data_IF_274532127602
#
_entry.id   IF_274532127602
#
_cell.length_a   1.000
_cell.length_b   1.000
_cell.length_c   1.000
_cell.angle_alpha   90.00
_cell.angle_beta   90.00
_cell.angle_gamma   90.00
#
_symmetry.space_group_name_H-M   'P 1'
#
loop_
_entity.id
_entity.type
_entity.pdbx_description
1 polymer ?
#
# COMPACT_ATOMS: atom_id res chain seq x y z
N UNK A 1 -39.92 -20.17 -12.93
CA UNK A 1 -39.20 -19.12 -13.99
C UNK A 1 -39.09 -17.38 -13.11
N UNK A 2 -40.67 -17.14 -12.01
CA UNK A 2 -40.23 -15.90 -11.35
C UNK A 2 -39.35 -15.88 -10.78
N UNK A 3 -38.59 -16.63 -10.13
CA UNK A 3 -37.86 -16.65 -9.00
C UNK A 3 -36.48 -16.23 -9.52
N UNK A 4 -36.06 -17.05 -11.17
CA UNK A 4 -35.21 -16.60 -11.91
C UNK A 4 -35.04 -14.79 -12.47
N UNK A 5 -36.09 -14.78 -12.97
CA UNK A 5 -36.29 -13.15 -13.17
C UNK A 5 -36.38 -12.12 -11.81
N UNK A 6 -36.94 -12.83 -10.59
CA UNK A 6 -36.51 -11.83 -9.34
C UNK A 6 -35.13 -11.56 -8.83
N UNK A 7 -34.26 -12.95 -9.23
CA UNK A 7 -32.99 -13.00 -8.80
C UNK A 7 -32.36 -12.07 -9.81
N UNK A 8 -32.92 -12.32 -11.00
CA UNK A 8 -32.07 -11.34 -12.14
C UNK A 8 -32.17 -9.74 -11.96
N UNK A 9 -33.46 -9.39 -11.41
CA UNK A 9 -33.75 -8.14 -11.58
C UNK A 9 -32.94 -7.07 -10.06
N UNK A 10 -33.00 -8.54 -9.13
CA UNK A 10 -32.24 -7.71 -7.53
C UNK A 10 -30.41 -7.59 -7.63
N UNK A 11 -29.99 -9.17 -8.94
CA UNK A 11 -28.37 -8.51 -8.80
C UNK A 11 -28.09 -7.83 -10.30
N UNK A 12 -29.24 -7.20 -10.97
CA UNK A 12 -28.65 -6.18 -11.98
C UNK A 12 -29.12 -4.60 -11.57
N UNK A 13 -30.10 -4.14 -9.88
CA UNK A 13 -29.96 -3.26 -9.54
C UNK A 13 -29.12 -2.32 -9.33
N UNK A 14 -29.32 -1.30 -10.16
CA UNK A 14 -27.95 -0.15 -9.36
C UNK A 14 -27.95 -0.07 -8.22
N UNK A 15 -26.84 0.53 -7.86
CA UNK A 15 -26.15 1.22 -6.52
C UNK A 15 -26.62 2.66 -5.98
N UNK A 16 -27.66 2.36 -4.85
CA UNK A 16 -27.65 4.12 -4.17
C UNK A 16 -26.25 4.13 -3.71
N UNK A 17 -26.86 5.99 -3.36
CA UNK A 17 -25.58 6.52 -3.07
C UNK A 17 -24.41 5.94 -2.01
N UNK A 18 -25.68 5.57 -0.53
CA UNK A 18 -25.04 5.30 0.53
C UNK A 18 -24.17 3.74 0.47
N UNK A 19 -24.73 2.75 -0.56
CA UNK A 19 -24.18 1.77 -1.07
C UNK A 19 -22.55 2.61 -1.66
N UNK A 20 -23.10 3.05 -2.62
CA UNK A 20 -21.57 3.62 -3.12
C UNK A 20 -20.42 4.31 -2.23
N UNK A 21 -20.90 4.59 -1.48
CA UNK A 21 -19.47 5.39 -0.53
C UNK A 21 -19.69 4.68 -0.05
N UNK A 22 -20.04 3.44 0.91
CA UNK A 22 -19.89 1.76 1.33
C UNK A 22 -18.49 1.13 0.92
N UNK A 23 -18.43 1.23 -0.49
CA UNK A 23 -17.72 0.25 -1.02
C UNK A 23 -16.11 0.22 -1.72
N UNK A 24 -16.50 1.97 -1.37
CA UNK A 24 -14.76 2.29 -1.36
C UNK A 24 -13.79 1.86 -0.15
N UNK A 25 -12.41 1.77 -0.50
CA UNK A 25 -11.46 1.74 0.71
C UNK A 25 -10.17 2.39 0.40
N UNK A 26 -9.26 2.92 1.36
CA UNK A 26 -8.11 3.16 1.18
C UNK A 26 -7.20 1.90 1.52
N UNK A 27 -6.25 1.64 0.61
CA UNK A 27 -5.42 0.67 0.34
C UNK A 27 -3.72 1.35 0.77
N UNK A 28 -3.07 0.88 1.94
CA UNK A 28 -1.66 1.18 2.09
C UNK A 28 -0.81 0.10 2.05
N UNK A 29 -0.33 0.25 1.37
CA UNK A 29 0.87 -0.38 0.78
C UNK A 29 2.57 -0.05 1.59
N UNK A 30 2.74 -0.64 2.58
CA UNK A 30 4.02 -0.44 2.96
C UNK A 30 5.49 -1.91 2.19
N UNK A 31 6.65 -0.78 1.36
CA UNK A 31 7.02 -1.65 0.67
C UNK A 31 8.72 -1.64 1.77
N UNK A 32 9.50 -2.29 2.16
CA UNK A 32 10.46 -2.55 2.42
C UNK A 32 11.51 -3.35 1.78
N UNK A 33 12.79 -3.42 2.19
CA UNK A 33 13.61 -4.45 1.49
C UNK A 33 14.41 -5.40 2.68
N UNK A 34 14.67 -6.65 2.26
CA UNK A 34 15.11 -7.69 3.28
C UNK A 34 16.33 -8.06 2.67
N UNK A 35 17.82 -8.12 3.08
CA UNK A 35 18.70 -8.79 2.32
C UNK A 35 18.82 -10.32 3.11
N UNK A 36 18.84 -11.17 2.19
CA UNK A 36 18.89 -12.39 2.55
C UNK A 36 20.66 -13.15 2.52
N UNK A 37 21.32 -13.85 3.34
CA UNK A 37 22.54 -14.65 2.84
C UNK A 37 22.71 -15.90 3.25
N UNK A 38 23.09 -16.62 2.11
CA UNK A 38 22.35 -18.01 2.35
C UNK A 38 20.91 -18.66 2.83
N UNK A 39 20.30 -17.43 1.99
CA UNK A 39 18.97 -17.65 2.23
C UNK A 39 17.92 -17.51 3.66
N UNK A 40 18.81 -16.29 4.66
CA UNK A 40 18.18 -16.36 5.87
C UNK A 40 18.52 -14.81 5.56
N UNK A 41 16.88 -14.48 6.15
CA UNK A 41 16.72 -13.23 5.93
C UNK A 41 17.85 -12.49 7.25
N UNK A 42 18.51 -11.42 6.74
CA UNK A 42 19.85 -10.74 7.36
C UNK A 42 19.50 -9.44 8.01
N UNK A 43 19.14 -8.54 7.44
CA UNK A 43 18.77 -6.88 7.50
C UNK A 43 17.29 -6.91 6.70
N UNK A 44 16.41 -6.01 7.18
CA UNK A 44 15.61 -5.32 6.90
C UNK A 44 15.80 -3.63 6.51
N UNK A 45 15.67 -2.69 5.66
CA UNK A 45 15.93 -1.49 5.18
C UNK A 45 14.67 -0.67 4.39
N UNK A 46 14.38 0.45 4.56
CA UNK A 46 13.89 1.21 4.14
C UNK A 46 13.96 1.31 2.52
N UNK A 47 14.56 1.62 2.07
CA UNK A 47 15.06 1.87 0.57
C UNK A 47 16.47 1.81 0.07
N UNK A 48 16.68 2.60 -0.88
CA UNK A 48 18.36 2.85 -1.42
C UNK A 48 18.34 4.67 -0.94
N UNK A 49 19.51 5.35 -1.00
CA UNK A 49 19.83 6.46 -1.56
C UNK A 49 20.11 6.41 -2.31
N UNK A 50 20.29 7.54 -3.02
CA UNK A 50 20.59 8.06 -4.78
C UNK A 50 22.14 7.26 -5.03
N UNK A 51 23.26 7.14 -4.25
CA UNK A 51 24.19 6.80 -4.44
C UNK A 51 24.17 4.82 -4.26
N UNK A 52 23.11 4.55 -4.04
CA UNK A 52 22.35 2.88 -4.04
C UNK A 52 23.42 2.47 -2.39
N UNK A 53 23.03 3.12 -1.06
CA UNK A 53 23.14 2.88 -0.18
C UNK A 53 22.17 2.35 0.48
N UNK A 54 21.83 1.74 1.17
CA UNK A 54 20.83 1.31 2.58
C UNK A 54 20.34 1.80 3.18
N UNK A 55 19.29 2.62 3.20
CA UNK A 55 18.92 3.39 4.07
C UNK A 55 17.38 3.12 5.52
N UNK A 56 17.11 3.55 6.63
CA UNK A 56 15.74 3.16 7.39
C UNK A 56 16.39 1.95 8.13
N UNK A 57 17.70 0.95 8.63
CA UNK A 57 17.74 -0.35 8.60
C UNK A 57 16.72 -0.85 9.96
N UNK A 58 16.51 -2.05 10.18
CA UNK A 58 15.70 -2.46 11.38
C UNK A 58 16.08 -4.14 11.46
N UNK A 59 15.28 -4.29 12.29
CA UNK A 59 15.84 -5.90 12.81
C UNK A 59 14.76 -6.38 13.50
N UNK A 60 13.14 -5.89 12.94
CA UNK A 60 12.34 -6.02 13.28
C UNK A 60 11.07 -5.79 11.91
N UNK A 61 10.08 -6.62 11.85
CA UNK A 61 9.00 -6.33 10.97
C UNK A 61 8.09 -5.20 11.15
N UNK A 62 7.97 -5.07 12.66
CA UNK A 62 7.19 -3.96 13.27
C UNK A 62 7.86 -2.40 13.50
N UNK A 63 9.16 -2.68 13.40
CA UNK A 63 9.90 -1.71 13.74
C UNK A 63 10.24 -0.58 12.10
N UNK A 64 10.40 -1.42 11.25
CA UNK A 64 10.30 -1.15 9.66
C UNK A 64 9.81 0.16 9.36
N UNK A 65 10.49 1.26 9.13
CA UNK A 65 10.10 2.55 8.43
C UNK A 65 10.08 2.55 6.79
N UNK A 66 9.26 1.81 6.09
CA UNK A 66 8.96 1.07 4.93
C UNK A 66 8.62 2.20 3.88
N UNK A 67 8.72 2.60 2.94
CA UNK A 67 8.10 3.21 1.72
C UNK A 67 6.69 3.10 1.65
N UNK A 68 5.58 4.33 1.69
CA UNK A 68 4.05 3.66 2.12
C UNK A 68 3.95 4.56 0.76
N UNK A 69 2.97 4.09 0.21
CA UNK A 69 2.13 3.97 -0.50
C UNK A 69 0.47 4.51 -0.42
N UNK A 70 -0.55 5.15 -0.79
CA UNK A 70 -1.50 5.44 -0.24
C UNK A 70 -2.72 5.07 -1.73
N UNK A 71 -3.20 4.26 -1.64
CA UNK A 71 -3.74 4.31 -3.20
C UNK A 71 -5.58 3.66 -2.68
N UNK A 72 -6.32 4.23 -3.89
CA UNK A 72 -7.46 3.47 -3.20
C UNK A 72 -7.57 1.96 -3.93
N UNK A 73 -9.35 1.49 -3.29
CA UNK A 73 -9.66 0.29 -3.63
C UNK A 73 -11.51 0.09 -3.05
N UNK A 74 -11.53 -1.43 -3.62
CA UNK A 74 -13.04 -1.06 -3.52
C UNK A 74 -13.51 -2.80 -3.40
N UNK A 75 -14.73 -3.33 -2.27
CA UNK A 75 -14.55 -4.20 -2.05
C UNK A 75 -15.28 -5.29 -3.07
N UNK A 76 -15.18 -6.86 -3.53
CA UNK A 76 -16.28 -7.13 -4.48
C UNK A 76 -16.17 -8.48 -4.03
N UNK A 77 -17.35 -9.38 -4.51
CA UNK A 77 -18.10 -10.34 -4.79
C UNK A 77 -17.18 -11.20 -5.29
N UNK A 78 -16.55 -12.35 -4.76
CA UNK A 78 -16.68 -13.30 -5.86
C UNK A 78 -16.88 -13.40 -7.35
N UNK A 79 -18.13 -14.07 -7.00
CA UNK A 79 -19.15 -14.46 -8.20
C UNK A 79 -20.09 -13.33 -8.51
N UNK A 80 -20.83 -12.66 -9.55
CA UNK A 80 -21.31 -11.85 -10.03
C UNK A 80 -22.36 -12.00 -9.24
N UNK A 81 -23.26 -13.08 -9.28
CA UNK A 81 -24.65 -13.08 -8.74
C UNK A 81 -24.87 -13.34 -7.39
N UNK A 82 -23.00 -13.36 -6.67
CA UNK A 82 -23.93 -14.12 -5.27
C UNK A 82 -22.85 -13.28 -4.29
N UNK A 83 -23.60 -13.00 -3.34
CA UNK A 83 -22.65 -12.09 -2.16
C UNK A 83 -21.55 -13.13 -1.07
N UNK A 84 -20.70 -12.81 -1.93
CA UNK A 84 -19.41 -14.08 -2.11
C UNK A 84 -18.24 -13.32 -1.84
N UNK A 85 -18.35 -11.82 -0.86
CA UNK A 85 -17.03 -11.31 -1.08
C UNK A 85 -15.96 -12.06 -0.01
N UNK A 86 -15.94 -12.53 0.89
CA UNK A 86 -15.17 -13.02 1.84
C UNK A 86 -14.04 -12.23 1.92
N UNK A 87 -14.02 -10.66 2.54
CA UNK A 87 -12.98 -10.14 2.51
C UNK A 87 -12.09 -9.53 0.79
N UNK A 88 -12.76 -9.75 0.08
CA UNK A 88 -11.79 -9.49 -1.45
C UNK A 88 -11.95 -8.31 -1.99
N UNK A 89 -10.97 -7.75 -2.41
CA UNK A 89 -11.38 -6.43 -2.52
C UNK A 89 -10.36 -6.15 -4.24
N UNK A 90 -10.24 -5.06 -4.72
CA UNK A 90 -9.27 -4.97 -5.98
C UNK A 90 -8.97 -3.48 -5.35
N UNK A 91 -7.47 -3.37 -5.71
CA UNK A 91 -7.19 -2.18 -5.10
C UNK A 91 -5.72 -2.04 -6.04
N UNK A 92 -5.29 -0.17 -6.10
CA UNK A 92 -4.49 0.23 -6.73
C UNK A 92 -3.00 -0.12 -5.99
N UNK A 93 -2.54 -0.71 -6.49
CA UNK A 93 -0.82 -0.98 -6.05
C UNK A 93 0.32 -0.45 -6.86
N UNK A 94 0.04 -0.16 -7.82
CA UNK A 94 0.86 0.68 -8.84
C UNK A 94 2.92 0.36 -8.32
N UNK A 95 2.68 -1.40 -8.14
CA UNK A 95 3.92 -2.21 -7.50
C UNK A 95 4.81 -2.16 -9.00
N UNK A 96 5.65 -1.11 -9.09
CA UNK A 96 6.84 -1.56 -10.36
C UNK A 96 7.53 -2.57 -9.67
N UNK A 97 8.28 -3.29 -10.31
CA UNK A 97 8.78 -4.29 -9.91
C UNK A 97 10.47 -4.27 -9.57
N UNK A 98 10.80 -3.65 -8.70
CA UNK A 98 12.04 -3.01 -8.31
C UNK A 98 12.87 -4.60 -7.47
N UNK A 99 12.88 -5.67 -8.20
CA UNK A 99 13.62 -6.13 -8.36
C UNK A 99 15.41 -5.41 -8.64
N UNK A 100 16.01 -4.93 -7.83
CA UNK A 100 17.28 -4.38 -7.64
C UNK A 100 17.91 -5.71 -7.64
N UNK A 101 18.37 -6.54 -9.11
CA UNK A 101 19.17 -7.41 -8.95
C UNK A 101 20.36 -6.91 -9.02
N UNK A 102 21.18 -7.04 -7.19
CA UNK A 102 22.64 -7.04 -6.99
C UNK A 102 22.84 -8.40 -7.76
N UNK A 103 23.28 -8.84 -8.71
CA UNK A 103 23.98 -9.68 -9.78
C UNK A 103 25.05 -9.35 -9.93
N UNK A 104 25.49 -8.29 -10.33
CA UNK A 104 26.66 -8.06 -10.91
C UNK A 104 28.12 -7.94 -10.15
N UNK A 105 27.47 -7.63 -8.91
CA UNK A 105 28.75 -7.92 -7.68
C UNK A 105 28.35 -7.19 -6.20
N UNK A 106 27.83 -8.33 -5.44
CA UNK A 106 27.50 -8.31 -4.02
C UNK A 106 28.53 -8.01 -3.42
N UNK A 107 30.02 -8.36 -3.85
CA UNK A 107 30.74 -8.46 -2.56
C UNK A 107 31.29 -6.85 -2.58
N UNK A 108 30.85 -5.81 -3.64
CA UNK A 108 31.32 -4.78 -3.95
C UNK A 108 30.34 -3.83 -3.00
N UNK A 109 28.86 -4.33 -3.47
CA UNK A 109 27.77 -3.58 -2.47
C UNK A 109 28.14 -3.61 -1.11
N UNK A 110 28.52 -5.12 -0.71
CA UNK A 110 28.80 -4.86 0.75
C UNK A 110 30.24 -4.48 1.47
N UNK A 111 30.89 -4.32 0.50
CA UNK A 111 31.86 -3.70 0.95
C UNK A 111 31.40 -1.95 1.07
N UNK A 112 31.29 -1.36 -0.16
CA UNK A 112 30.93 0.01 -0.22
C UNK A 112 30.04 0.49 1.00
N UNK A 113 29.05 -0.52 1.46
CA UNK A 113 28.05 -0.34 2.45
C UNK A 113 28.70 -0.02 3.91
N UNK A 114 29.55 -1.19 3.75
CA UNK A 114 30.32 -1.27 5.19
C UNK A 114 31.48 -0.07 5.34
N UNK A 115 31.62 0.32 4.25
CA UNK A 115 32.60 1.30 4.27
C UNK A 115 31.93 2.70 4.85
N UNK A 116 30.87 2.85 4.17
CA UNK A 116 29.57 3.99 4.71
C UNK A 116 29.16 3.94 5.48
N UNK A 117 29.13 2.95 6.31
CA UNK A 117 28.33 2.56 7.53
C UNK A 117 29.27 3.15 9.01
N UNK A 118 30.87 2.62 8.49
CA UNK A 118 31.96 3.00 9.03
C UNK A 118 32.18 4.36 9.22
N UNK A 119 32.15 5.06 8.58
CA UNK A 119 32.94 6.84 8.28
C UNK A 119 31.09 7.42 8.78
N UNK A 120 30.13 6.80 8.46
CA UNK A 120 29.32 7.69 9.18
C UNK A 120 29.13 7.25 10.51
N UNK A 121 28.83 6.14 10.82
CA UNK A 121 29.68 5.82 12.50
C UNK A 121 30.27 6.87 13.19
N UNK A 122 31.89 6.88 12.88
CA UNK A 122 32.71 7.68 12.90
C UNK A 122 31.68 9.36 13.31
N UNK A 123 31.28 10.24 12.55
CA UNK A 123 30.78 11.30 12.23
C UNK A 123 29.39 11.38 13.38
N UNK A 124 28.58 10.81 13.07
CA UNK A 124 27.74 10.60 14.29
C UNK A 124 27.91 10.47 15.67
N UNK A 125 28.94 9.40 16.07
CA UNK A 125 29.71 9.09 17.38
C UNK A 125 30.35 10.89 17.99
N UNK A 126 31.11 11.65 16.75
CA UNK A 126 31.66 12.74 16.76
C UNK A 126 30.98 13.84 17.30
N UNK A 127 29.60 13.89 16.89
CA UNK A 127 28.33 15.35 16.87
C UNK A 127 27.57 14.21 17.94
N UNK A 128 27.23 13.69 18.63
CA UNK A 128 27.16 13.13 20.05
C UNK A 128 27.97 13.51 21.03
N UNK A 129 29.53 13.33 20.97
CA UNK A 129 30.35 13.65 21.79
C UNK A 129 29.87 15.23 22.25
N UNK A 130 30.18 15.99 21.08
CA UNK A 130 29.55 17.65 21.06
C UNK A 130 28.24 17.47 21.80
N UNK A 131 27.51 17.17 21.27
CA UNK A 131 25.60 17.32 22.17
C UNK A 131 25.98 17.18 23.26
N UNK A 132 26.75 16.10 23.83
CA UNK A 132 26.56 15.55 25.45
C UNK A 132 28.01 16.74 25.74
N UNK A 133 29.23 17.19 25.18
CA UNK A 133 29.44 17.90 25.62
C UNK A 133 28.85 19.51 26.51
N UNK A 134 27.42 19.72 24.87
CA UNK A 134 26.63 21.34 25.14
C UNK A 134 25.64 20.86 26.13
N UNK A 135 24.78 20.11 26.24
CA UNK A 135 24.13 19.74 27.56
C UNK A 135 24.42 19.64 28.59
N UNK A 136 26.10 19.24 29.02
CA UNK A 136 26.34 19.49 30.49
C UNK A 136 26.93 20.69 30.47
N UNK A 137 27.74 21.61 29.70
CA UNK A 137 28.06 22.88 29.83
C UNK A 137 26.40 24.05 29.92
N UNK A 138 25.75 24.11 28.73
CA UNK A 138 24.42 24.87 28.86
C UNK A 138 23.87 24.18 29.57
N UNK A 139 23.66 24.00 30.79
CA UNK A 139 22.13 23.23 32.04
C UNK A 139 21.03 24.57 32.14
N UNK A 140 21.02 25.25 30.95
CA UNK A 140 19.77 26.13 31.45
C UNK A 140 18.71 25.52 30.03
N UNK A 141 17.62 25.09 31.28
CA UNK A 141 16.45 24.43 31.09
C UNK A 141 15.27 25.24 30.38
N UNK A 142 15.38 25.83 28.61
CA UNK A 142 14.49 26.45 28.02
C UNK A 142 14.18 25.32 26.64
N UNK A 143 13.42 25.83 26.03
CA UNK A 143 12.73 25.36 24.82
C UNK A 143 14.06 24.97 24.31
N UNK A 144 14.93 25.10 23.56
CA UNK A 144 16.28 24.82 23.19
C UNK A 144 16.85 23.59 23.70
N UNK A 145 17.02 23.52 24.69
CA UNK A 145 17.93 22.35 25.69
C UNK A 145 16.74 21.09 25.47
N UNK A 146 15.72 21.25 25.67
CA UNK A 146 14.75 19.86 25.53
C UNK A 146 14.83 19.59 23.86
N UNK A 147 14.51 20.73 23.01
CA UNK A 147 15.09 20.13 21.86
C UNK A 147 16.66 18.98 21.40
N UNK A 148 17.40 19.61 22.15
CA UNK A 148 18.56 19.17 21.88
C UNK A 148 18.88 17.75 22.79
N UNK A 149 18.31 17.67 23.67
CA UNK A 149 18.18 16.45 24.68
C UNK A 149 17.32 15.19 23.93
N UNK A 150 16.16 15.82 23.22
CA UNK A 150 15.55 14.54 22.21
C UNK A 150 16.22 14.25 21.32
N UNK A 151 16.70 15.54 20.67
CA UNK A 151 18.04 15.00 19.18
C UNK A 151 19.42 14.20 19.93
N UNK A 152 19.56 14.18 20.98
CA UNK A 152 21.02 13.56 21.44
C UNK A 152 20.07 12.15 21.71
N UNK A 153 19.08 11.70 21.92
CA UNK A 153 18.45 10.64 22.41
C UNK A 153 18.25 9.96 20.82
N UNK A 154 17.73 10.73 20.00
CA UNK A 154 17.69 9.91 18.46
C UNK A 154 18.99 9.81 17.96
N UNK A 155 19.83 10.24 18.15
CA UNK A 155 20.88 10.45 17.56
C UNK A 155 21.43 9.23 18.49
N UNK A 156 22.00 8.74 19.52
CA UNK A 156 22.37 7.77 20.12
C UNK A 156 21.74 6.44 19.51
N UNK A 157 20.25 6.44 19.47
CA UNK A 157 19.27 5.20 18.47
C UNK A 157 19.53 4.96 17.58
N UNK A 158 19.84 6.23 16.98
CA UNK A 158 20.76 6.31 15.50
C UNK A 158 21.89 5.06 15.20
N UNK A 159 22.61 5.78 16.07
CA UNK A 159 23.81 4.89 16.09
C UNK A 159 23.62 3.49 16.58
N UNK A 160 23.03 3.23 17.60
CA UNK A 160 23.32 1.84 17.85
C UNK A 160 22.36 0.91 16.72
N UNK A 161 21.88 1.62 16.11
CA UNK A 161 21.09 0.71 14.71
C UNK A 161 21.99 0.34 13.82
N UNK A 162 22.52 1.59 13.57
CA UNK A 162 23.88 1.69 12.22
C UNK A 162 24.64 0.45 13.02
N UNK A 163 25.28 0.87 14.00
CA UNK A 163 26.57 0.28 14.72
C UNK A 163 25.92 -1.23 14.52
N UNK A 164 24.75 -1.92 14.79
CA UNK A 164 24.53 -3.48 14.53
C UNK A 164 24.07 -3.53 13.21
N UNK A 165 23.61 -2.83 12.62
CA UNK A 165 23.36 -3.07 10.85
C UNK A 165 24.94 -3.33 10.60
N UNK A 166 26.15 -2.69 10.83
CA UNK A 166 27.56 -2.58 10.28
C UNK A 166 27.56 -3.99 11.04
N UNK A 167 28.08 -4.42 12.10
CA UNK A 167 28.15 -5.70 12.57
C UNK A 167 27.24 -6.77 11.96
N UNK A 168 25.93 -6.72 11.88
CA UNK A 168 25.37 -7.83 11.28
C UNK A 168 26.13 -7.92 9.49
N UNK A 169 26.49 -7.14 9.09
CA UNK A 169 27.20 -6.86 7.70
C UNK A 169 28.33 -7.86 7.61
N UNK A 170 29.03 -7.55 8.69
CA UNK A 170 30.24 -8.00 9.05
C UNK A 170 30.53 -9.53 9.03
N UNK A 171 29.44 -10.41 9.48
CA UNK A 171 29.45 -11.33 9.88
C UNK A 171 28.74 -12.08 8.50
N UNK A 172 28.66 -11.68 7.12
CA UNK A 172 29.05 -11.85 6.26
C UNK A 172 29.87 -12.27 5.55
N UNK A 173 30.17 -13.77 5.20
CA UNK A 173 31.44 -14.50 4.30
C UNK A 173 31.44 -13.66 3.07
N UNK A 174 32.49 -13.68 2.66
CA UNK A 174 32.96 -13.01 1.35
C UNK A 174 32.19 -13.94 0.16
N UNK A 175 31.65 -15.45 0.57
CA UNK A 175 31.49 -16.10 -0.57
C UNK A 175 30.14 -16.42 -0.78
N UNK A 176 29.33 -15.85 0.56
CA UNK A 176 28.16 -16.36 0.82
C UNK A 176 27.34 -15.47 -0.77
N UNK A 177 26.31 -16.36 -1.07
CA UNK A 177 25.40 -15.81 -1.88
C UNK A 177 24.42 -14.89 -1.16
N UNK A 178 23.86 -13.54 -1.19
CA UNK A 178 23.27 -12.95 -1.23
C UNK A 178 22.21 -12.18 -2.15
N UNK A 179 21.14 -12.00 -1.66
CA UNK A 179 20.00 -11.62 -2.39
C UNK A 179 19.00 -10.53 -1.59
N UNK A 180 18.77 -9.51 -2.10
CA UNK A 180 17.63 -8.47 -1.09
C UNK A 180 16.48 -8.55 -2.43
N UNK A 181 15.30 -8.92 -1.47
CA UNK A 181 13.91 -9.47 -2.01
C UNK A 181 13.31 -7.80 -1.38
N UNK A 182 12.11 -7.25 -2.10
CA UNK A 182 11.10 -6.47 -1.79
C UNK A 182 10.47 -7.15 -1.13
N UNK A 183 9.98 -6.61 -0.33
CA UNK A 183 8.72 -6.92 0.51
C UNK A 183 7.64 -5.68 0.78
N UNK A 184 6.56 -6.50 0.09
CA UNK A 184 4.96 -5.36 0.15
C UNK A 184 4.07 -5.90 1.40
N UNK A 185 3.47 -5.22 2.55
CA UNK A 185 2.79 -5.64 2.75
C UNK A 185 1.57 -4.31 2.76
N UNK A 186 0.33 -4.69 3.31
CA UNK A 186 -1.25 -4.43 2.54
C UNK A 186 -2.35 -4.08 3.70
N UNK A 187 -2.52 -2.88 4.25
CA UNK A 187 -3.48 -2.53 5.15
C UNK A 187 -4.59 -2.21 4.26
N UNK A 188 -5.98 -2.67 4.44
CA UNK A 188 -7.10 -1.97 4.28
C UNK A 188 -7.52 -0.86 4.97
N UNK A 189 -7.83 0.22 4.86
CA UNK A 189 -8.51 1.23 5.92
C UNK A 189 -9.93 1.24 5.16
N UNK A 190 -11.19 1.78 6.13
CA UNK A 190 -12.61 1.90 6.05
C UNK A 190 -13.06 2.13 6.98
N UNK A 191 -13.89 3.01 6.80
CA UNK A 191 -14.54 3.96 8.06
C UNK A 191 -15.49 3.02 8.60
N UNK A 192 -15.94 2.78 9.46
CA UNK A 192 -17.46 2.12 10.64
C UNK A 192 -18.34 3.18 10.28
N UNK A 193 -19.70 2.13 10.64
CA UNK A 193 -20.84 3.34 11.01
C UNK A 193 -20.94 4.98 11.40
N UNK A 194 -19.79 4.54 11.92
CA UNK A 194 -19.54 6.51 13.00
C UNK A 194 -18.42 6.74 12.07
N UNK A 195 -18.36 6.52 10.94
CA UNK A 195 -17.12 7.81 10.44
C UNK A 195 -15.44 7.04 10.71
N UNK A 196 -15.77 6.26 12.14
CA UNK A 196 -13.64 5.95 12.61
C UNK A 196 -13.30 4.99 11.51
N UNK A 197 -11.82 5.06 11.34
CA UNK A 197 -11.22 4.34 10.69
C UNK A 197 -11.06 2.91 11.50
N UNK A 198 -11.10 2.01 10.31
CA UNK A 198 -10.91 0.43 10.69
C UNK A 198 -9.51 0.05 9.57
N UNK A 199 -9.02 -0.78 10.50
CA UNK A 199 -7.72 -1.22 9.43
C UNK A 199 -7.87 -3.03 9.34
N UNK A 200 -8.06 -3.31 8.58
CA UNK A 200 -7.37 -4.98 8.44
C UNK A 200 -6.39 -5.42 7.49
N UNK A 201 -5.26 -6.40 7.61
CA UNK A 201 -4.44 -6.73 7.31
C UNK A 201 -4.71 -7.95 5.83
N UNK A 202 -4.57 -7.25 4.78
CA UNK A 202 -4.19 -7.70 3.57
C UNK A 202 -3.43 -8.87 3.09
N UNK A 203 -3.60 -9.46 2.55
CA UNK A 203 -2.70 -10.56 1.52
C UNK A 203 -3.11 -10.48 0.21
N UNK A 204 -2.20 -10.80 -0.81
CA UNK A 204 -2.35 -10.16 -1.91
C UNK A 204 -3.05 -11.45 -2.59
N UNK A 205 -3.49 -11.86 -3.68
CA UNK A 205 -4.07 -13.15 -4.16
C UNK A 205 -3.45 -13.32 -5.60
N UNK A 206 -3.93 -11.92 -6.83
CA UNK A 206 -2.97 -11.98 -8.10
C UNK A 206 -3.11 -10.32 -8.26
N UNK A 207 -1.71 -10.59 -8.95
CA UNK A 207 -1.66 -8.75 -9.96
C UNK A 207 -2.05 -9.17 -10.93
N UNK A 208 -2.69 -7.75 -11.61
CA UNK A 208 -2.46 -7.59 -12.58
C UNK A 208 -1.40 -7.71 -13.60
N UNK A 209 -1.61 -8.20 -14.71
CA UNK A 209 -0.44 -8.36 -15.78
C UNK A 209 0.94 -7.45 -15.27
N UNK A 210 0.31 -6.10 -15.51
CA UNK A 210 1.25 -5.22 -15.70
C UNK A 210 1.65 -4.54 -14.14
N UNK A 211 1.18 -5.26 -12.90
CA UNK A 211 1.34 -4.90 -11.47
C UNK A 211 0.51 -3.45 -11.24
N UNK A 212 -0.16 -2.59 -11.85
CA UNK A 212 -0.74 -1.62 -11.49
C UNK A 212 -1.79 -1.97 -10.36
N UNK A 213 -2.66 -2.88 -10.26
CA UNK A 213 -3.39 -3.35 -9.37
C UNK A 213 -3.52 -4.83 -8.96
N UNK A 214 -4.20 -5.25 -7.91
CA UNK A 214 -4.04 -6.40 -7.58
C UNK A 214 -5.71 -6.85 -7.17
N UNK A 215 -5.79 -8.24 -6.59
CA UNK A 215 -7.19 -8.63 -6.00
C UNK A 215 -6.49 -9.20 -4.78
N UNK A 216 -6.67 -8.19 -3.71
CA UNK A 216 -6.25 -8.15 -2.16
C UNK A 216 -7.46 -9.37 -1.29
N UNK A 217 -7.08 -9.89 -0.48
CA UNK A 217 -8.11 -10.36 0.22
C UNK A 217 -7.62 -9.95 2.29
N UNK A 218 -8.49 -10.39 2.94
CA UNK A 218 -8.28 -9.64 4.28
C UNK A 218 -7.57 -11.24 4.83
N UNK A 219 -6.81 -11.14 5.38
CA UNK A 219 -6.30 -12.33 6.00
C UNK A 219 -7.24 -13.18 6.76
N UNK A 220 -8.21 -12.46 7.85
CA UNK A 220 -9.03 -13.72 8.49
C UNK A 220 -9.86 -14.03 7.31
N UNK A 221 -10.05 -13.88 6.07
CA UNK A 221 -11.26 -14.19 4.59
C UNK A 221 -12.37 -13.57 5.47
N UNK A 222 -12.83 -12.61 6.12
CA UNK A 222 -14.19 -12.05 6.57
C UNK A 222 -13.92 -10.61 6.32
N UNK A 223 -15.38 -10.75 5.37
CA UNK A 223 -15.43 -9.15 5.09
C UNK A 223 -15.79 -8.62 6.30
N UNK A 224 -15.34 -6.91 6.71
CA UNK A 224 -16.27 -6.11 7.53
C UNK A 224 -17.80 -6.10 7.55
N UNK A 225 -18.05 -5.67 8.88
CA UNK A 225 -19.93 -5.45 8.46
C UNK A 225 -20.41 -3.99 7.37
N UNK A 226 -19.45 -2.91 7.69
CA UNK A 226 -19.55 -1.54 7.67
C UNK A 226 -19.87 -1.62 6.13
N UNK A 227 -18.84 -2.54 5.39
CA UNK A 227 -18.77 -2.39 3.64
C UNK A 227 -19.99 -2.98 2.89
N UNK A 228 -19.89 -2.82 1.46
CA UNK A 228 -20.74 -3.03 0.95
C UNK A 228 -19.80 -3.37 -0.76
N UNK A 229 -20.04 -4.66 -1.01
CA UNK A 229 -19.13 -5.48 -1.91
C UNK A 229 -20.10 -5.18 -3.02
N UNK A 230 -19.52 -4.89 -4.29
CA UNK A 230 -19.13 -4.52 -5.61
C UNK A 230 -19.61 -5.74 -6.33
N UNK A 231 -20.42 -6.18 -7.38
CA UNK A 231 -20.77 -7.15 -8.51
C UNK A 231 -20.15 -6.63 -9.49
N UNK A 232 -19.06 -7.53 -10.10
CA UNK A 232 -18.82 -7.46 -11.36
C UNK A 232 -19.21 -8.29 -12.24
N UNK A 233 -20.83 -7.78 -12.69
CA UNK A 233 -21.27 -8.64 -13.89
C UNK A 233 -20.86 -8.43 -14.95
N UNK A 234 -20.77 -9.96 -16.01
CA UNK A 234 -19.67 -10.27 -17.08
C UNK A 234 -19.87 -9.29 -18.53
N UNK A 235 -20.85 -8.36 -18.19
CA UNK A 235 -21.08 -7.00 -19.41
C UNK A 235 -20.54 -6.21 -18.95
N UNK A 236 -20.11 -4.92 -19.77
CA UNK A 236 -19.85 -3.40 -19.15
C UNK A 236 -21.07 -2.77 -19.25
N UNK A 237 -20.73 -1.84 -18.43
CA UNK A 237 -21.81 -0.61 -18.28
C UNK A 237 -21.55 0.32 -19.12
N UNK A 238 -22.37 1.21 -19.74
CA UNK A 238 -22.04 2.36 -20.77
C UNK A 238 -20.87 3.44 -20.31
N UNK A 239 -19.95 3.41 -21.07
CA UNK A 239 -18.94 4.02 -21.03
C UNK A 239 -18.42 5.33 -21.11
N UNK A 240 -19.72 5.94 -21.80
CA UNK A 240 -19.72 7.36 -21.90
C UNK A 240 -20.94 8.04 -21.75
N UNK A 241 -20.81 9.53 -21.55
CA UNK A 241 -21.52 10.31 -20.62
C UNK A 241 -21.38 10.61 -19.28
N UNK A 242 -22.37 11.43 -18.33
CA UNK A 242 -22.23 11.48 -17.50
C UNK A 242 -21.77 10.24 -15.77
N UNK A 243 -20.91 10.41 -15.40
CA UNK A 243 -20.10 9.36 -14.65
C UNK A 243 -19.77 10.30 -13.01
N UNK A 244 -20.23 8.80 -11.89
CA UNK A 244 -20.25 9.28 -10.71
C UNK A 244 -19.05 8.23 -9.76
N UNK A 245 -17.82 9.24 -9.70
CA UNK A 245 -16.50 8.58 -8.93
C UNK A 245 -17.02 8.81 -7.56
N UNK A 246 -16.47 7.46 -7.07
CA UNK A 246 -16.24 7.67 -5.16
C UNK A 246 -15.40 7.45 -4.52
N UNK A 247 -15.34 8.91 -3.37
CA UNK A 247 -13.71 8.92 -2.68
C UNK A 247 -14.00 8.92 -1.42
N UNK A 248 -12.91 9.13 -1.10
CA UNK A 248 -12.66 9.61 0.63
C UNK A 248 -12.58 10.93 0.81
N UNK A 249 -13.31 11.93 2.30
CA UNK A 249 -12.84 12.90 3.03
C UNK A 249 -12.87 12.50 4.02
N UNK A 250 -11.65 13.18 4.82
CA UNK A 250 -11.43 13.02 5.92
C UNK A 250 -11.71 14.45 6.86
N UNK A 251 -12.45 14.82 7.93
CA UNK A 251 -13.00 16.57 8.45
C UNK A 251 -11.58 16.70 9.12
N UNK A 252 -11.39 17.81 9.58
CA UNK A 252 -10.91 18.44 10.91
C UNK A 252 -10.52 17.74 12.06
N UNK A 253 -11.78 17.59 12.59
CA UNK A 253 -12.05 16.43 13.60
C UNK A 253 -11.28 14.89 13.35
N UNK A 254 -10.92 14.37 12.29
CA UNK A 254 -10.49 12.97 12.54
C UNK A 254 -11.86 12.32 11.56
N UNK A 255 -13.19 12.07 11.71
CA UNK A 255 -14.02 11.89 10.82
C UNK A 255 -13.92 11.07 9.44
N UNK A 256 -14.11 10.53 9.14
CA UNK A 256 -13.83 9.78 7.74
C UNK A 256 -15.10 9.51 6.64
N UNK A 257 -15.56 10.01 5.65
CA UNK A 257 -16.61 9.62 5.00
C UNK A 257 -16.52 9.76 3.68
N UNK A 258 -17.30 8.44 2.76
CA UNK A 258 -16.94 7.89 0.98
C UNK A 258 -17.77 9.34 0.76
N UNK A 259 -17.37 10.11 -0.54
CA UNK A 259 -18.07 11.39 -1.42
C UNK A 259 -18.18 10.78 -2.52
N UNK A 260 -18.98 11.41 -3.29
CA UNK A 260 -19.62 11.41 -4.51
C UNK A 260 -19.17 12.31 -5.51
N UNK A 261 -18.34 12.25 -6.42
CA UNK A 261 -18.11 12.93 -7.20
C UNK A 261 -18.19 13.26 -8.49
N UNK A 262 -19.29 14.16 -9.11
CA UNK A 262 -19.73 14.21 -10.96
C UNK A 262 -18.25 14.14 -11.52
N UNK A 263 -18.60 13.35 -12.69
CA UNK A 263 -17.65 13.32 -13.80
C UNK A 263 -18.36 13.16 -15.10
N UNK A 264 -17.51 13.09 -16.25
CA UNK A 264 -17.80 12.58 -17.42
C UNK A 264 -16.77 11.32 -17.89
N UNK A 265 -17.51 10.86 -18.38
CA UNK A 265 -16.65 9.54 -19.66
C UNK A 265 -16.53 9.89 -21.10
N UNK A 266 -15.78 9.62 -21.77
CA UNK A 266 -15.52 9.59 -22.90
C UNK A 266 -15.53 7.86 -23.68
N UNK A 267 -16.01 8.08 -24.91
CA UNK A 267 -16.36 6.33 -25.36
C UNK A 267 -15.13 5.70 -24.83
N UNK A 268 -14.80 6.42 -25.29
CA UNK A 268 -12.75 5.32 -24.80
C UNK A 268 -12.51 4.81 -23.34
N UNK A 269 -13.01 5.02 -22.41
CA UNK A 269 -13.60 5.55 -20.78
C UNK A 269 -12.47 6.77 -20.45
N UNK A 270 -12.22 7.81 -21.08
CA UNK A 270 -10.74 8.47 -20.57
C UNK A 270 -12.24 9.14 -19.24
N UNK A 271 -11.82 9.79 -18.46
CA UNK A 271 -12.14 10.75 -17.78
C UNK A 271 -11.99 12.04 -17.13
N UNK A 272 -12.43 12.89 -16.94
CA UNK A 272 -12.30 14.23 -16.27
C UNK A 272 -12.15 14.67 -14.60
N UNK A 273 -12.31 13.45 -13.66
CA UNK A 273 -11.95 13.60 -12.77
C UNK A 273 -10.95 13.97 -12.28
N UNK A 274 -10.46 14.76 -11.27
CA UNK A 274 -9.34 15.32 -10.57
C UNK A 274 -8.83 14.02 -10.21
N UNK A 275 -7.64 14.04 -10.18
CA UNK A 275 -6.17 13.50 -9.45
C UNK A 275 -6.12 13.38 -8.25
N UNK A 276 -6.33 14.80 -7.53
CA UNK A 276 -6.01 15.19 -6.26
C UNK A 276 -7.38 14.53 -5.27
N UNK A 277 -8.38 14.75 -6.11
CA UNK A 277 -9.37 13.84 -5.28
C UNK A 277 -9.93 12.60 -5.30
N UNK A 278 -8.99 11.99 -6.76
CA UNK A 278 -9.65 10.40 -7.12
C UNK A 278 -8.39 10.02 -6.95
N UNK A 279 -8.15 9.05 -6.07
CA UNK A 279 -6.82 8.24 -6.47
C UNK A 279 -6.89 7.07 -7.63
N UNK A 280 -6.18 6.65 -8.27
CA UNK A 280 -6.13 5.26 -8.66
C UNK A 280 -6.67 4.37 -8.17
N UNK A 281 -7.50 3.45 -8.12
CA UNK A 281 -8.48 2.35 -7.79
C UNK A 281 -9.74 2.50 -6.82
N UNK A 282 -9.95 4.01 -7.18
CA UNK A 282 -11.39 4.69 -6.49
C UNK A 282 -12.14 3.76 -7.81
N UNK A 283 -13.24 3.55 -7.13
CA UNK A 283 -14.71 2.95 -8.20
C UNK A 283 -15.68 4.00 -8.77
N UNK A 284 -15.82 3.39 -10.03
CA UNK A 284 -16.30 4.66 -11.05
C UNK A 284 -17.83 4.25 -11.26
N UNK A 285 -18.90 4.71 -11.48
CA UNK A 285 -20.01 4.46 -11.58
C UNK A 285 -20.80 5.34 -12.60
N UNK A 286 -22.05 4.40 -13.47
CA UNK A 286 -22.33 5.78 -13.78
C UNK A 286 -23.46 6.17 -13.57
N UNK A 287 -23.91 7.51 -13.94
CA UNK A 287 -25.43 8.45 -12.69
C UNK A 287 -26.20 7.90 -12.53
N UNK A 288 -26.55 6.38 -12.96
CA UNK A 288 -27.98 5.91 -12.78
C UNK A 288 -27.26 4.73 -11.67
N UNK A 289 -25.77 4.76 -11.25
CA UNK A 289 -25.34 3.59 -10.25
C UNK A 289 -25.07 2.82 -10.54
N UNK A 290 -25.01 2.75 -12.14
CA UNK A 290 -24.30 0.91 -12.26
C UNK A 290 -22.65 1.41 -12.18
N UNK A 291 -22.10 -0.14 -11.69
CA UNK A 291 -20.41 -0.25 -11.61
C UNK A 291 -20.07 -0.15 -13.05
N UNK A 292 -19.01 0.58 -13.46
CA UNK A 292 -18.51 0.95 -14.61
C UNK A 292 -16.89 0.30 -14.63
N UNK A 293 -16.51 0.60 -13.25
CA UNK A 293 -15.07 0.13 -13.43
C UNK A 293 -14.37 0.74 -12.16
N UNK A 294 -13.00 0.71 -12.27
CA UNK A 294 -11.68 1.84 -11.75
C UNK A 294 -11.31 2.61 -12.25
N UNK A 295 -10.79 3.81 -11.40
CA UNK A 295 -9.98 4.75 -12.29
C UNK A 295 -8.60 4.35 -12.24
N UNK A 296 -8.03 4.37 -13.15
CA UNK A 296 -6.66 4.22 -13.25
C UNK A 296 -5.26 4.96 -13.88
N UNK A 297 -4.62 6.17 -13.59
CA UNK A 297 -4.53 6.68 -14.53
C UNK A 297 -5.40 7.85 -15.05
N UNK A 298 -5.32 7.82 -16.17
CA UNK A 298 -6.28 9.26 -16.52
C UNK A 298 -7.71 8.59 -17.84
N UNK A 299 -7.69 6.89 -17.17
CA UNK A 299 -9.04 6.03 -17.90
C UNK A 299 -9.45 5.32 -16.94
N UNK A 300 -10.75 4.57 -16.93
CA UNK A 300 -11.28 3.78 -16.28
C UNK A 300 -10.99 2.46 -16.61
N UNK A 301 -10.17 1.21 -16.31
CA UNK A 301 -10.65 -0.05 -15.92
C UNK A 301 -11.90 -0.13 -15.99
N UNK A 302 -11.87 -1.33 -17.32
CA UNK A 302 -13.61 -1.96 -17.27
C UNK A 302 -14.08 -2.64 -16.40
N UNK A 303 -15.31 -2.91 -15.79
CA UNK A 303 -15.71 -4.18 -15.50
C UNK A 303 -15.64 -5.39 -15.54
N UNK A 304 -15.15 -5.72 -16.68
CA UNK A 304 -15.11 -6.93 -17.66
C UNK A 304 -13.26 -7.38 -17.43
N UNK A 305 -12.88 -6.54 -17.63
CA UNK A 305 -11.11 -6.30 -17.40
C UNK A 305 -10.93 -6.92 -15.92
N UNK A 306 -11.04 -6.46 -14.91
CA UNK A 306 -11.65 -6.65 -13.61
C UNK A 306 -12.21 -8.12 -13.04
N UNK A 307 -12.88 -8.15 -13.86
CA UNK A 307 -13.58 -9.55 -13.37
C UNK A 307 -12.88 -10.97 -14.14
N UNK A 308 -11.86 -10.79 -15.29
CA UNK A 308 -11.02 -11.60 -15.54
C UNK A 308 -9.69 -11.91 -14.52
N UNK A 309 -9.49 -10.94 -14.27
CA UNK A 309 -8.33 -11.00 -12.92
C UNK A 309 -9.15 -11.67 -11.20
N UNK A 310 -10.12 -11.87 -11.37
CA UNK A 310 -10.66 -12.75 -10.40
C UNK A 310 -11.13 -14.14 -10.98
N UNK A 311 -10.77 -14.37 -11.95
CA UNK A 311 -11.92 -15.78 -12.55
C UNK A 311 -10.22 -16.23 -13.03
N UNK A 312 -9.72 -16.05 -13.78
CA UNK A 312 -8.08 -16.85 -13.89
C UNK A 312 -7.00 -17.32 -12.71
N UNK A 313 -7.43 -17.75 -11.52
CA UNK A 313 -7.23 -18.15 -10.53
C UNK A 313 -7.54 -19.39 -10.18
N UNK A 314 -8.50 -20.02 -10.76
CA UNK A 314 -8.82 -21.37 -10.38
C UNK A 314 -8.08 -22.62 -11.01
N UNK A 315 -7.55 -22.11 -12.27
CA UNK A 315 -6.90 -23.54 -13.34
C UNK A 315 -5.39 -23.79 -12.72
N UNK A 316 -4.96 -23.01 -11.73
CA UNK A 316 -3.25 -23.93 -11.31
C UNK A 316 -3.36 -24.47 -9.60
N UNK A 317 -4.87 -25.32 -9.26
CA UNK A 317 -4.90 -26.55 -8.14
C UNK A 317 -6.15 -26.96 -8.54
N UNK A 318 -5.78 -27.99 -9.59
CA UNK A 318 -6.70 -29.06 -9.55
C UNK A 318 -5.78 -30.50 -10.39
#
# INVERSE_FOLDING_TARGET
MLIIVGWYVWTTKPYNEQQMKRSISLVERKSYFVLYAADKPVIMFSGFSRDSIMEGFSFSEDSISGLTFVGGGFWVNRYPWVASCSGRMIAAVNDMPEIVPIRENVPIFLYKEIAYLKENLSRMRDKLSELRYYLRVHGVQDEGYDVIAKYTTRLRARIDTAQKALDTLRTIKRHTPVTIIRKNTFTAKYPDESGRWNACDMRVLKYSDDMRYAVLQTVSAKSPDSIQPLSLLPWNAGTKGAAVGVSYLTTLAGKSYGVLMDGTLDGDGKHNFSDFLMKDGHPVFSAHGSFVGMKQGKTVISRNELNKLLTQGDDENN
#
